data_IF_155973443431
#
_entry.id   IF_155973443431
#
_cell.length_a   1.000
_cell.length_b   1.000
_cell.length_c   1.000
_cell.angle_alpha   90.00
_cell.angle_beta   90.00
_cell.angle_gamma   90.00
#
_symmetry.space_group_name_H-M   'P 1'
#
loop_
_entity.id
_entity.type
_entity.pdbx_description
1 polymer ?
#
# COMPACT_ATOMS: atom_id res chain seq x y z
N UNK A 1 5.73 -8.06 -19.26
CA UNK A 1 5.40 -7.02 -18.05
C UNK A 1 6.41 -5.99 -17.73
N UNK A 2 5.71 -4.38 -17.86
CA UNK A 2 7.13 -3.93 -17.11
C UNK A 2 7.11 -3.98 -16.08
N UNK A 3 8.31 -3.20 -15.57
CA UNK A 3 8.66 -3.54 -14.00
C UNK A 3 9.41 -2.24 -14.04
N UNK A 4 8.98 -1.40 -13.14
CA UNK A 4 9.69 -0.33 -12.44
C UNK A 4 11.08 -0.52 -11.90
N UNK A 5 12.82 -0.27 -12.02
CA UNK A 5 13.85 -0.18 -11.50
C UNK A 5 14.17 0.90 -10.74
N UNK A 6 14.88 0.74 -9.95
CA UNK A 6 15.92 1.95 -9.48
C UNK A 6 16.79 2.08 -9.50
N UNK A 7 17.80 2.81 -10.13
CA UNK A 7 18.95 3.48 -9.43
C UNK A 7 19.60 4.41 -8.77
N UNK A 8 20.91 4.33 -7.99
CA UNK A 8 20.99 5.78 -7.17
C UNK A 8 22.37 6.43 -8.20
N UNK A 9 21.91 7.85 -7.52
CA UNK A 9 23.19 8.45 -8.62
C UNK A 9 23.80 9.89 -7.15
N UNK A 10 24.65 10.10 -7.95
CA UNK A 10 25.07 11.78 -7.16
C UNK A 10 24.18 12.59 -7.65
N UNK A 11 24.28 14.29 -7.38
CA UNK A 11 23.08 15.17 -7.10
C UNK A 11 24.50 15.94 -7.99
N UNK A 12 24.25 15.96 -9.43
CA UNK A 12 24.72 17.27 -10.14
C UNK A 12 24.03 18.98 -10.01
N UNK A 13 25.14 19.45 -9.74
CA UNK A 13 24.96 21.20 -9.93
C UNK A 13 23.79 21.22 -10.81
N UNK A 14 22.30 22.12 -10.37
CA UNK A 14 21.13 22.31 -11.15
C UNK A 14 20.33 21.69 -11.03
N UNK A 15 20.30 20.39 -10.75
CA UNK A 15 19.52 19.37 -10.47
C UNK A 15 18.22 19.62 -9.72
N UNK A 16 18.81 20.26 -8.39
CA UNK A 16 17.70 21.20 -7.50
C UNK A 16 17.28 22.39 -7.91
N UNK A 17 17.41 23.25 -8.52
CA UNK A 17 17.14 24.48 -9.07
C UNK A 17 16.13 24.28 -10.38
N UNK A 18 15.79 22.61 -11.04
CA UNK A 18 15.35 21.81 -12.24
C UNK A 18 13.74 21.68 -11.24
N UNK A 19 14.37 20.84 -10.27
CA UNK A 19 13.04 20.27 -9.16
C UNK A 19 12.33 21.24 -8.81
N UNK A 20 12.56 22.74 -8.66
CA UNK A 20 11.83 23.42 -7.74
C UNK A 20 11.26 24.09 -8.73
N UNK A 21 11.52 24.28 -10.00
CA UNK A 21 10.78 25.06 -11.10
C UNK A 21 10.09 24.35 -11.68
N UNK A 22 10.31 22.67 -11.38
CA UNK A 22 8.82 22.16 -12.11
C UNK A 22 8.08 21.79 -10.45
N UNK A 23 8.53 21.74 -9.53
CA UNK A 23 7.51 21.98 -8.32
C UNK A 23 5.89 23.53 -8.61
N UNK A 24 7.17 24.90 -9.07
CA UNK A 24 5.65 25.29 -9.20
C UNK A 24 5.08 25.11 -10.47
N UNK A 25 5.78 24.37 -11.45
CA UNK A 25 4.80 24.02 -12.57
C UNK A 25 3.81 23.02 -12.17
N UNK A 26 3.78 21.90 -11.21
CA UNK A 26 2.93 21.08 -10.62
C UNK A 26 1.87 21.74 -9.86
N UNK A 27 2.51 22.85 -8.96
CA UNK A 27 1.47 23.50 -7.81
C UNK A 27 0.59 24.18 -8.37
N UNK A 28 0.82 24.95 -9.84
CA UNK A 28 0.12 26.03 -10.39
C UNK A 28 -0.80 25.05 -11.27
N UNK A 29 -0.42 24.22 -12.21
CA UNK A 29 -1.47 23.05 -12.83
C UNK A 29 -2.33 22.65 -11.71
N UNK A 30 -1.93 22.06 -10.47
CA UNK A 30 -2.83 21.71 -9.66
C UNK A 30 -4.15 22.67 -9.21
N UNK A 31 -3.45 24.26 -8.75
CA UNK A 31 -4.27 25.12 -8.36
C UNK A 31 -4.97 25.58 -9.62
N UNK A 32 -4.96 25.81 -10.58
CA UNK A 32 -5.85 26.00 -11.82
C UNK A 32 -7.15 25.16 -12.50
N UNK A 33 -6.46 24.19 -13.05
CA UNK A 33 -7.19 23.28 -13.19
C UNK A 33 -7.50 21.60 -12.30
N UNK A 34 -7.18 21.38 -11.32
CA UNK A 34 -7.38 20.61 -10.06
C UNK A 34 -8.85 20.50 -9.40
N UNK A 35 -9.61 21.47 -10.03
CA UNK A 35 -11.08 21.83 -9.69
C UNK A 35 -11.84 20.69 -10.35
N UNK A 36 -13.22 19.91 -9.37
CA UNK A 36 -13.74 19.00 -9.91
C UNK A 36 -14.65 19.20 -11.30
N UNK A 37 -14.74 20.05 -11.86
CA UNK A 37 -14.99 20.57 -12.81
C UNK A 37 -14.00 20.39 -14.21
N UNK A 38 -12.91 20.56 -13.81
CA UNK A 38 -11.89 20.19 -14.57
C UNK A 38 -10.73 19.27 -14.79
N UNK A 39 -11.80 18.14 -13.63
CA UNK A 39 -10.79 16.85 -13.72
C UNK A 39 -11.71 16.24 -14.28
N UNK A 40 -11.17 15.64 -15.77
CA UNK A 40 -11.97 14.65 -16.60
C UNK A 40 -11.47 15.29 -17.82
N UNK A 41 -10.99 16.48 -18.15
CA UNK A 41 -10.57 16.68 -19.57
C UNK A 41 -9.10 15.51 -19.89
N UNK A 42 -8.99 15.44 -21.37
CA UNK A 42 -7.80 14.66 -21.65
C UNK A 42 -7.02 15.54 -21.12
N UNK A 43 -6.13 14.67 -20.62
CA UNK A 43 -4.17 15.29 -20.38
C UNK A 43 -3.33 16.13 -21.61
N UNK A 44 -3.68 15.08 -22.88
CA UNK A 44 -2.98 15.90 -23.58
C UNK A 44 -3.92 17.14 -24.92
N UNK A 45 -5.09 17.08 -24.46
CA UNK A 45 -5.62 18.67 -24.55
C UNK A 45 -5.09 19.55 -23.95
N UNK A 46 -5.26 19.34 -22.27
CA UNK A 46 -4.56 20.47 -21.40
C UNK A 46 -3.30 20.78 -21.47
N UNK A 47 -2.82 19.65 -21.85
CA UNK A 47 -0.79 19.90 -22.02
C UNK A 47 -1.07 20.55 -23.17
N UNK A 48 -1.67 20.45 -24.51
CA UNK A 48 -1.47 21.75 -25.46
C UNK A 48 -2.40 22.59 -25.36
N UNK A 49 -3.46 23.05 -24.32
CA UNK A 49 -3.77 24.39 -24.30
C UNK A 49 -2.41 25.32 -22.97
N UNK A 50 -1.81 24.40 -22.14
CA UNK A 50 -0.85 25.01 -21.44
C UNK A 50 0.30 25.40 -21.89
N UNK A 51 0.55 24.90 -23.43
CA UNK A 51 1.95 24.99 -23.62
C UNK A 51 1.56 25.93 -25.00
N UNK A 52 0.13 26.21 -25.68
CA UNK A 52 0.04 27.18 -26.76
C UNK A 52 -0.29 28.82 -25.74
N UNK A 53 -0.29 28.14 -24.58
CA UNK A 53 -0.84 29.78 -23.89
C UNK A 53 1.07 30.38 -23.24
N UNK A 54 1.85 29.14 -23.73
CA UNK A 54 2.73 29.40 -22.77
C UNK A 54 3.36 30.23 -21.27
N UNK A 55 2.38 29.26 -20.44
CA UNK A 55 2.34 29.83 -19.27
C UNK A 55 3.90 29.73 -18.76
N UNK A 56 4.29 29.03 -18.68
CA UNK A 56 5.39 28.94 -18.24
C UNK A 56 6.77 28.38 -19.41
N UNK A 57 6.70 29.73 -20.13
CA UNK A 57 7.87 29.74 -21.20
C UNK A 57 8.87 30.45 -20.64
N UNK A 58 9.24 31.09 -19.59
CA UNK A 58 10.15 32.03 -18.90
C UNK A 58 10.85 31.43 -17.91
N UNK A 59 9.99 30.00 -17.47
CA UNK A 59 10.74 29.01 -16.35
C UNK A 59 12.22 28.70 -17.06
N UNK A 60 13.15 28.44 -16.16
CA UNK A 60 14.98 28.22 -16.90
C UNK A 60 14.74 26.44 -16.50
N UNK A 61 13.40 25.86 -17.18
CA UNK A 61 13.39 24.57 -17.53
C UNK A 61 12.73 24.30 -19.23
N UNK A 62 13.88 23.01 -19.44
CA UNK A 62 13.19 22.80 -21.02
C UNK A 62 12.06 22.29 -21.13
N UNK A 63 11.41 22.82 -22.63
CA UNK A 63 9.89 22.26 -23.06
C UNK A 63 9.51 20.97 -22.55
N UNK A 64 10.40 20.04 -23.06
CA UNK A 64 9.77 18.60 -22.54
C UNK A 64 9.50 17.85 -21.59
N UNK A 65 10.51 18.54 -20.56
CA UNK A 65 10.02 18.17 -18.98
C UNK A 65 8.90 19.39 -18.31
N UNK A 66 8.90 20.28 -19.25
CA UNK A 66 7.38 21.28 -18.73
C UNK A 66 6.44 20.75 -18.98
N UNK A 67 6.11 19.67 -20.32
CA UNK A 67 5.21 19.19 -20.96
C UNK A 67 4.94 17.72 -20.11
N UNK A 68 5.78 17.13 -20.16
CA UNK A 68 5.87 15.72 -19.14
C UNK A 68 5.33 15.66 -17.66
N UNK A 69 5.92 17.12 -17.25
CA UNK A 69 5.32 17.60 -16.02
C UNK A 69 4.01 17.48 -16.08
N UNK A 70 3.52 18.49 -16.99
CA UNK A 70 2.24 18.70 -16.86
C UNK A 70 1.09 17.76 -17.12
N UNK A 71 1.30 16.27 -18.15
CA UNK A 71 0.85 15.01 -18.14
C UNK A 71 1.24 14.62 -17.57
N UNK A 72 1.81 14.35 -16.41
CA UNK A 72 2.36 13.76 -14.82
C UNK A 72 1.43 14.38 -13.73
N UNK A 73 1.03 15.73 -13.76
CA UNK A 73 0.38 16.33 -12.78
C UNK A 73 -1.17 16.14 -13.04
N UNK A 74 -1.87 15.61 -14.37
CA UNK A 74 -3.19 15.76 -14.86
C UNK A 74 -3.22 14.08 -14.36
N UNK A 75 -2.08 13.32 -14.79
CA UNK A 75 -2.51 11.69 -13.86
C UNK A 75 -2.52 11.74 -12.56
N UNK A 76 -2.03 12.46 -11.71
CA UNK A 76 -2.18 12.55 -10.50
C UNK A 76 -3.41 13.15 -10.07
N UNK A 77 -3.53 14.07 -10.53
CA UNK A 77 -5.41 14.57 -10.58
C UNK A 77 -6.52 13.26 -10.71
N UNK A 78 -6.65 12.87 -11.40
CA UNK A 78 -7.36 11.73 -12.42
C UNK A 78 -7.15 10.21 -11.32
N UNK A 79 -5.96 10.18 -10.79
CA UNK A 79 -5.59 9.15 -9.71
C UNK A 79 -6.16 9.37 -8.26
N UNK A 80 -6.08 10.87 -7.78
CA UNK A 80 -6.79 11.50 -6.74
C UNK A 80 -8.12 11.66 -7.01
N UNK A 81 -8.91 11.37 -8.04
CA UNK A 81 -10.00 11.74 -8.50
C UNK A 81 -10.61 10.00 -7.89
N UNK A 82 -10.02 9.24 -8.89
CA UNK A 82 -10.37 7.97 -8.53
C UNK A 82 -10.37 7.18 -7.17
N UNK A 83 -9.54 7.70 -6.36
CA UNK A 83 -9.56 7.47 -5.16
C UNK A 83 -10.33 7.56 -4.19
N UNK A 84 -10.65 9.22 -4.54
CA UNK A 84 -12.35 9.64 -3.76
C UNK A 84 -13.03 9.31 -3.95
N UNK A 85 -13.51 8.54 -5.54
CA UNK A 85 -14.57 7.98 -5.89
C UNK A 85 -14.56 6.54 -5.27
N UNK A 86 -14.38 5.97 -5.08
CA UNK A 86 -13.61 4.63 -4.32
C UNK A 86 -14.45 5.03 -2.69
N UNK A 87 -14.01 5.98 -2.28
CA UNK A 87 -14.55 6.39 -0.73
C UNK A 87 -16.00 7.23 -0.84
N UNK A 88 -16.59 7.50 -2.04
CA UNK A 88 -17.91 7.70 -2.68
C UNK A 88 -18.82 6.54 -2.37
N UNK A 89 -18.16 5.63 -3.31
CA UNK A 89 -18.90 4.02 -3.10
C UNK A 89 -19.28 3.42 -1.90
N UNK A 90 -17.99 3.61 -1.12
CA UNK A 90 -18.44 2.90 0.34
C UNK A 90 -19.77 3.64 1.02
N UNK A 91 -19.74 5.29 0.89
CA UNK A 91 -20.71 6.11 0.76
C UNK A 91 -21.86 5.89 1.07
N UNK A 92 -21.63 5.10 -0.66
CA UNK A 92 -23.37 4.59 -1.24
C UNK A 92 -23.75 3.54 -0.15
N UNK A 93 -22.56 2.60 -0.25
CA UNK A 93 -22.70 1.05 0.52
C UNK A 93 -23.81 1.40 1.77
N UNK A 94 -22.46 1.94 2.61
CA UNK A 94 -23.09 2.66 4.08
C UNK A 94 -24.75 3.22 4.26
N UNK A 95 -25.24 3.82 2.91
CA UNK A 95 -26.22 4.91 3.06
C UNK A 95 -27.49 3.88 3.02
N UNK A 96 -27.27 2.70 2.35
CA UNK A 96 -28.51 1.92 1.88
C UNK A 96 -28.33 0.54 1.63
N UNK A 97 -29.11 -0.15 2.38
CA UNK A 97 -29.47 -1.56 1.61
C UNK A 97 -30.12 -2.48 0.81
N UNK A 98 -30.88 -1.37 0.45
CA UNK A 98 -31.60 -1.19 -1.04
C UNK A 98 -30.58 -1.62 -2.41
N UNK A 99 -30.49 -2.45 -2.76
CA UNK A 99 -30.13 -2.82 -4.35
C UNK A 99 -30.68 -2.01 -5.41
N UNK A 100 -31.78 -1.69 -5.68
CA UNK A 100 -32.27 -0.46 -6.59
C UNK A 100 -31.53 0.20 -6.79
N UNK A 101 -31.68 1.35 -5.77
CA UNK A 101 -30.77 2.84 -5.00
C UNK A 101 -29.47 2.01 -5.07
N UNK A 102 -29.09 1.41 -4.72
CA UNK A 102 -27.62 1.25 -5.05
C UNK A 102 -27.20 1.25 -6.40
N UNK A 103 -27.77 0.70 -7.26
CA UNK A 103 -27.36 0.56 -8.31
C UNK A 103 -27.39 1.61 -9.03
N UNK A 104 -29.00 2.14 -8.96
CA UNK A 104 -28.95 3.86 -9.24
C UNK A 104 -28.44 5.15 -9.22
N UNK A 105 -27.37 4.64 -8.24
CA UNK A 105 -26.56 5.49 -7.26
C UNK A 105 -24.97 5.35 -8.14
N UNK A 106 -24.87 4.20 -7.87
CA UNK A 106 -23.78 3.56 -8.91
C UNK A 106 -23.79 4.14 -10.25
N UNK A 107 -24.93 3.78 -11.34
CA UNK A 107 -24.83 4.32 -12.42
C UNK A 107 -24.64 5.97 -12.81
N UNK A 108 -25.63 6.57 -11.53
CA UNK A 108 -24.92 8.29 -11.88
C UNK A 108 -23.86 8.17 -10.86
N UNK A 109 -22.92 7.49 -10.67
CA UNK A 109 -21.73 7.84 -10.22
C UNK A 109 -20.94 7.70 -11.48
N UNK A 110 -21.18 5.99 -11.88
CA UNK A 110 -20.66 5.86 -13.57
C UNK A 110 -20.66 6.61 -14.16
N UNK A 111 -21.37 7.49 -14.59
CA UNK A 111 -21.71 8.72 -16.02
C UNK A 111 -21.51 9.82 -15.65
N UNK A 112 -20.50 10.41 -14.60
CA UNK A 112 -19.85 10.98 -13.82
C UNK A 112 -21.48 12.30 -13.86
N UNK A 113 -22.34 11.81 -13.72
CA UNK A 113 -23.78 13.04 -13.81
C UNK A 113 -24.17 13.15 -12.19
N UNK A 114 -22.92 12.82 -11.39
CA UNK A 114 -22.85 13.27 -9.81
C UNK A 114 -23.51 14.38 -9.49
N UNK A 115 -23.34 15.56 -10.41
CA UNK A 115 -24.00 16.45 -9.56
C UNK A 115 -25.76 16.77 -9.96
N UNK A 116 -26.12 15.88 -10.35
CA UNK A 116 -27.74 16.03 -10.29
C UNK A 116 -28.37 14.94 -9.35
N UNK A 117 -27.55 14.99 -8.05
CA UNK A 117 -27.91 13.89 -7.32
C UNK A 117 -27.41 14.47 -6.03
N UNK A 118 -28.22 15.14 -4.81
CA UNK A 118 -27.36 15.56 -4.19
C UNK A 118 -26.70 14.82 -2.83
N UNK A 119 -27.09 13.98 -2.97
CA UNK A 119 -26.08 13.12 -1.32
C UNK A 119 -24.89 12.68 -2.17
N UNK A 120 -24.60 12.39 -3.50
CA UNK A 120 -23.50 11.71 -4.47
C UNK A 120 -22.65 13.48 -4.66
N UNK A 121 -23.15 14.66 -4.85
CA UNK A 121 -22.58 15.58 -5.28
C UNK A 121 -21.85 16.07 -3.75
N UNK A 122 -22.55 15.84 -2.58
CA UNK A 122 -21.94 16.30 -1.24
C UNK A 122 -20.75 15.40 -0.96
N UNK A 123 -20.77 13.95 -1.27
CA UNK A 123 -20.10 13.16 -1.04
C UNK A 123 -18.66 13.10 -1.94
N UNK A 124 -18.85 13.66 -2.90
CA UNK A 124 -17.63 13.55 -4.08
C UNK A 124 -17.27 14.62 -3.88
N UNK A 125 -17.50 16.03 -3.09
CA UNK A 125 -17.06 17.20 -2.80
C UNK A 125 -16.26 17.23 -1.20
N UNK A 126 -17.09 16.29 -0.32
CA UNK A 126 -16.27 15.73 0.58
C UNK A 126 -15.15 15.64 0.54
N UNK A 127 -14.70 13.82 -0.51
CA UNK A 127 -13.54 13.39 -0.66
C UNK A 127 -12.82 13.91 -1.64
N UNK A 128 -13.18 14.37 -2.28
CA UNK A 128 -12.14 15.45 -3.79
C UNK A 128 -11.87 16.55 -3.03
N UNK A 129 -11.29 17.43 -2.74
CA UNK A 129 -11.01 18.60 -2.39
C UNK A 129 -9.94 19.30 -3.48
N UNK A 130 -10.57 20.37 -3.62
CA UNK A 130 -9.61 20.84 -4.09
C UNK A 130 -8.01 21.51 -3.29
N UNK A 131 -7.19 21.14 -4.56
CA UNK A 131 -5.89 20.79 -3.33
C UNK A 131 -4.57 21.27 -4.40
N UNK A 132 -3.29 21.61 -3.67
CA UNK A 132 -1.79 21.97 -4.07
C UNK A 132 -1.08 20.69 -4.18
N UNK A 133 -0.05 20.71 -5.41
CA UNK A 133 0.57 19.39 -5.42
C UNK A 133 2.17 19.97 -4.44
N UNK A 134 2.67 19.67 -3.52
CA UNK A 134 3.79 20.08 -2.75
C UNK A 134 4.93 19.32 -3.13
N UNK A 135 4.76 18.23 -3.93
CA UNK A 135 6.20 17.67 -4.83
C UNK A 135 6.97 18.43 -5.71
N UNK A 136 8.14 18.96 -4.88
CA UNK A 136 9.26 19.61 -5.86
C UNK A 136 10.31 18.99 -5.81
N UNK A 137 10.62 17.89 -5.76
CA UNK A 137 11.76 17.05 -5.31
C UNK A 137 11.74 16.33 -6.91
N UNK A 138 11.16 16.18 -7.91
CA UNK A 138 11.16 14.92 -9.04
C UNK A 138 10.85 15.98 -10.38
N UNK A 139 11.10 15.08 -11.28
CA UNK A 139 10.81 15.35 -12.76
C UNK A 139 10.89 14.05 -13.52
N UNK A 140 10.41 14.16 -14.90
CA UNK A 140 10.48 13.47 -15.95
C UNK A 140 11.32 13.75 -17.32
N UNK A 141 12.29 12.96 -17.49
CA UNK A 141 13.10 13.28 -18.64
C UNK A 141 12.37 12.18 -19.89
N UNK A 142 12.30 12.46 -20.82
CA UNK A 142 11.49 11.81 -22.64
C UNK A 142 12.98 11.00 -22.60
N UNK A 143 12.42 9.56 -23.22
CA UNK A 143 13.06 8.66 -23.86
C UNK A 143 14.26 9.32 -24.69
N UNK A 144 14.31 10.42 -25.76
CA UNK A 144 14.90 10.76 -26.72
C UNK A 144 15.51 12.10 -25.67
N UNK A 145 15.47 12.18 -25.04
CA UNK A 145 16.36 13.30 -23.99
C UNK A 145 17.34 12.96 -22.80
N UNK A 146 17.66 11.58 -22.62
CA UNK A 146 18.88 10.98 -22.07
C UNK A 146 19.66 9.85 -23.10
N UNK A 147 20.87 10.01 -22.57
CA UNK A 147 21.29 8.71 -23.23
C UNK A 147 22.11 8.31 -22.12
N UNK A 148 23.06 6.80 -21.93
CA UNK A 148 23.68 6.53 -20.91
C UNK A 148 24.77 5.24 -21.98
N UNK A 149 25.79 5.99 -20.81
CA UNK A 149 27.30 5.16 -21.81
C UNK A 149 27.85 4.38 -19.76
N UNK A 150 28.68 3.89 -20.28
CA UNK A 150 29.70 3.32 -19.00
C UNK A 150 31.03 3.82 -19.00
N UNK A 151 30.91 4.62 -18.04
CA UNK A 151 33.02 5.44 -17.83
C UNK A 151 33.23 5.11 -17.00
N UNK A 152 34.58 4.66 -16.86
CA UNK A 152 35.71 4.53 -15.84
C UNK A 152 34.72 3.41 -14.87
N UNK A 153 33.53 2.34 -15.48
CA UNK A 153 33.17 1.44 -14.78
C UNK A 153 31.90 1.75 -14.17
N UNK A 154 31.47 2.57 -14.45
CA UNK A 154 30.19 2.96 -13.87
C UNK A 154 29.30 3.63 -15.43
N UNK A 155 27.99 3.17 -14.30
CA UNK A 155 26.94 3.66 -15.86
C UNK A 155 26.54 5.00 -15.45
N UNK A 156 27.36 6.12 -16.44
CA UNK A 156 26.33 7.32 -16.60
C UNK A 156 25.18 7.39 -17.20
N UNK A 157 24.51 8.61 -16.89
CA UNK A 157 23.43 9.05 -17.28
C UNK A 157 23.38 10.28 -18.25
N UNK A 158 23.33 10.79 -18.81
CA UNK A 158 23.17 11.85 -19.92
C UNK A 158 22.16 12.37 -19.87
N UNK A 159 21.76 13.57 -19.22
CA UNK A 159 20.13 14.24 -19.61
C UNK A 159 20.35 15.50 -20.72
N UNK A 160 19.96 15.66 -21.35
CA UNK A 160 20.06 16.30 -22.89
C UNK A 160 18.90 17.50 -22.19
N UNK A 161 19.50 18.59 -21.82
CA UNK A 161 18.49 20.16 -21.98
C UNK A 161 18.76 21.24 -23.01
N UNK A 162 18.06 22.27 -23.35
CA UNK A 162 18.26 22.64 -24.15
C UNK A 162 19.34 23.74 -23.71
N UNK A 163 20.23 24.22 -24.61
CA UNK A 163 21.29 25.01 -24.32
C UNK A 163 21.05 25.86 -23.81
N UNK A 164 19.95 26.55 -23.70
CA UNK A 164 19.86 27.76 -23.14
C UNK A 164 19.11 27.76 -21.57
N UNK A 165 19.32 26.46 -20.95
CA UNK A 165 18.55 26.15 -19.89
C UNK A 165 20.64 25.83 -18.97
N UNK A 166 21.27 25.68 -19.58
CA UNK A 166 22.75 24.81 -18.90
C UNK A 166 23.02 23.96 -20.13
N UNK A 167 24.53 23.03 -19.55
CA UNK A 167 25.47 22.31 -19.83
C UNK A 167 24.06 20.94 -19.20
N UNK A 168 24.39 19.84 -20.41
CA UNK A 168 23.74 18.42 -19.84
C UNK A 168 23.95 18.08 -18.75
N UNK A 169 23.40 17.34 -17.70
CA UNK A 169 23.04 16.84 -16.83
C UNK A 169 24.44 15.35 -17.27
N UNK A 170 25.08 15.48 -15.83
CA UNK A 170 25.53 14.06 -15.84
C UNK A 170 25.35 13.01 -14.63
N UNK A 171 24.20 12.15 -14.55
CA UNK A 171 24.21 11.25 -13.45
C UNK A 171 24.84 9.72 -13.40
N UNK A 172 26.26 10.15 -12.40
CA UNK A 172 26.78 8.93 -12.05
C UNK A 172 26.20 7.91 -11.52
N UNK A 173 25.74 7.00 -11.62
CA UNK A 173 24.95 5.76 -10.84
C UNK A 173 26.30 5.08 -9.87
N UNK A 174 25.75 4.56 -9.03
CA UNK A 174 26.33 3.16 -8.15
C UNK A 174 26.47 1.87 -9.32
N UNK A 175 25.77 2.02 -10.02
CA UNK A 175 25.78 0.62 -10.99
C UNK A 175 27.60 0.50 -11.72
N UNK A 176 27.67 -0.33 -11.97
CA UNK A 176 28.53 -0.56 -12.88
C UNK A 176 27.87 -0.74 -14.85
N UNK A 177 26.36 -0.95 -14.54
CA UNK A 177 26.02 -1.08 -15.82
C UNK A 177 25.87 -2.39 -16.58
N UNK A 178 26.51 -3.10 -16.00
CA UNK A 178 26.03 -4.75 -16.19
C UNK A 178 24.40 -5.16 -16.39
N UNK A 179 23.75 -5.83 -17.33
CA UNK A 179 22.36 -6.01 -17.15
C UNK A 179 21.43 -4.64 -17.25
N UNK A 180 22.03 -3.67 -17.10
CA UNK A 180 21.22 -2.44 -17.43
C UNK A 180 20.58 -1.90 -18.92
N UNK A 181 19.28 -2.41 -18.86
CA UNK A 181 18.61 -1.34 -20.55
C UNK A 181 18.12 -0.37 -20.00
N UNK A 182 18.36 0.83 -20.04
CA UNK A 182 17.98 2.76 -19.92
C UNK A 182 17.24 2.94 -21.80
N UNK A 183 17.69 1.63 -22.29
CA UNK A 183 16.76 2.17 -23.83
C UNK A 183 15.38 2.61 -23.85
N UNK A 184 15.09 3.55 -24.33
CA UNK A 184 13.19 3.80 -25.13
C UNK A 184 12.26 3.90 -23.96
N UNK A 185 12.89 4.30 -23.10
CA UNK A 185 11.80 4.54 -21.72
C UNK A 185 11.79 6.12 -21.10
N UNK A 186 11.05 6.63 -20.58
CA UNK A 186 10.73 7.82 -19.74
C UNK A 186 11.93 7.72 -18.77
N UNK A 187 12.53 8.31 -17.99
CA UNK A 187 12.83 8.28 -16.90
C UNK A 187 12.08 9.17 -15.66
N UNK A 188 12.10 8.99 -14.64
CA UNK A 188 11.59 9.54 -13.39
C UNK A 188 12.74 9.87 -12.62
N UNK A 189 13.40 10.97 -12.35
CA UNK A 189 14.74 11.61 -11.70
C UNK A 189 13.65 12.16 -9.97
N UNK A 190 14.15 11.51 -9.13
CA UNK A 190 13.62 11.93 -7.42
C UNK A 190 14.63 12.43 -6.86
N UNK A 191 15.25 13.59 -6.80
CA UNK A 191 16.01 14.18 -5.41
C UNK A 191 16.04 13.79 -4.27
N UNK A 192 16.75 12.95 -3.53
CA UNK A 192 17.28 12.90 -2.30
C UNK A 192 17.84 13.77 -1.88
N UNK A 193 18.15 14.06 0.03
CA UNK A 193 18.98 14.07 0.78
C UNK A 193 20.70 13.57 0.39
N UNK A 194 21.30 14.18 -0.41
CA UNK A 194 22.79 13.57 -1.03
C UNK A 194 22.50 12.46 -1.43
N UNK A 195 21.76 12.05 -2.42
CA UNK A 195 21.62 11.36 -3.53
C UNK A 195 20.19 11.37 -4.74
N UNK A 196 20.67 11.02 -5.79
CA UNK A 196 19.28 11.08 -6.73
C UNK A 196 19.14 9.21 -7.10
N UNK A 197 17.82 9.44 -7.35
CA UNK A 197 17.14 8.05 -7.43
C UNK A 197 16.39 8.28 -9.21
N UNK A 198 17.00 7.30 -10.23
CA UNK A 198 16.42 7.18 -10.98
C UNK A 198 15.66 5.74 -11.39
N UNK A 199 14.14 6.16 -11.13
CA UNK A 199 13.45 5.47 -11.89
C UNK A 199 12.67 5.09 -13.38
N UNK A 200 12.97 4.03 -13.93
CA UNK A 200 12.80 3.56 -14.92
C UNK A 200 12.37 2.55 -15.57
N UNK A 201 10.93 1.88 -16.35
CA UNK A 201 10.26 1.09 -16.92
C UNK A 201 11.38 0.32 -17.83
N UNK A 202 11.31 -1.02 -17.78
CA UNK A 202 12.05 -1.67 -18.25
C UNK A 202 10.75 -3.21 -18.49
N UNK A 203 11.22 -3.84 -19.99
CA UNK A 203 10.63 -4.88 -19.93
C UNK A 203 11.17 -6.28 -19.35
N UNK A 204 10.27 -7.13 -18.32
CA UNK A 204 11.04 -8.06 -17.29
C UNK A 204 11.25 -9.16 -18.05
N UNK A 205 12.73 -9.25 -17.78
CA UNK A 205 13.09 -10.85 -18.41
C UNK A 205 11.97 -11.88 -17.78
N UNK A 206 11.69 -12.65 -18.46
CA UNK A 206 10.94 -14.09 -18.31
C UNK A 206 11.22 -14.33 -16.73
N UNK A 207 11.15 -14.50 -15.43
CA UNK A 207 11.58 -15.23 -14.39
C UNK A 207 11.20 -17.08 -14.56
N UNK A 208 11.89 -17.44 -13.54
CA UNK A 208 11.61 -19.01 -13.40
C UNK A 208 10.27 -19.68 -13.28
N UNK A 209 9.99 -20.67 -13.87
CA UNK A 209 8.70 -21.19 -14.00
C UNK A 209 7.72 -21.04 -12.87
N UNK A 210 6.71 -20.84 -12.64
CA UNK A 210 5.82 -21.59 -11.32
C UNK A 210 6.14 -23.14 -11.37
N UNK A 211 5.65 -23.06 -10.15
CA UNK A 211 5.08 -24.75 -9.88
C UNK A 211 4.04 -25.24 -10.26
N UNK A 212 3.53 -26.46 -10.18
CA UNK A 212 2.31 -27.51 -11.14
C UNK A 212 1.33 -27.55 -9.84
N UNK A 213 1.32 -26.99 -8.99
CA UNK A 213 0.23 -27.59 -7.60
C UNK A 213 -0.94 -26.24 -7.36
N UNK A 214 -1.82 -26.32 -6.95
CA UNK A 214 -2.86 -25.64 -6.07
C UNK A 214 -2.87 -25.84 -4.02
N UNK A 215 -2.25 -24.42 -3.85
CA UNK A 215 -1.95 -23.96 -2.83
C UNK A 215 -2.65 -22.96 -1.91
N UNK A 216 -3.73 -23.15 -1.14
CA UNK A 216 -3.67 -22.25 -0.02
C UNK A 216 -2.52 -21.41 0.50
N UNK A 217 -2.74 -20.02 0.82
CA UNK A 217 -1.48 -19.33 1.61
C UNK A 217 -2.64 -18.59 2.40
N UNK A 218 -2.34 -18.48 3.65
CA UNK A 218 -2.62 -17.45 4.68
C UNK A 218 -1.27 -16.71 5.25
N UNK A 219 -1.76 -15.64 5.16
CA UNK A 219 -1.16 -14.10 5.54
C UNK A 219 -1.05 -14.02 7.00
N UNK A 220 0.18 -14.53 7.50
CA UNK A 220 0.33 -14.55 9.37
C UNK A 220 1.31 -13.54 9.43
N UNK A 221 1.17 -12.79 10.33
CA UNK A 221 1.22 -11.60 11.48
C UNK A 221 2.97 -12.45 12.11
N UNK A 222 3.17 -13.53 12.14
CA UNK A 222 4.23 -14.50 12.85
C UNK A 222 5.39 -14.91 11.67
N UNK A 223 4.75 -15.13 10.50
CA UNK A 223 5.20 -15.52 9.38
C UNK A 223 4.94 -14.70 8.43
N UNK A 224 5.27 -14.44 7.65
CA UNK A 224 4.52 -14.22 6.54
C UNK A 224 3.46 -14.71 5.51
N UNK A 225 3.63 -16.43 5.29
CA UNK A 225 2.79 -16.83 4.66
C UNK A 225 2.72 -17.81 5.26
N UNK A 226 1.30 -18.97 5.67
CA UNK A 226 1.63 -20.59 5.90
C UNK A 226 0.78 -21.37 4.68
N UNK A 227 1.19 -22.27 3.96
CA UNK A 227 1.14 -22.51 3.03
C UNK A 227 0.08 -23.81 3.45
N UNK A 228 -1.00 -24.60 2.87
CA UNK A 228 -1.48 -25.62 2.86
C UNK A 228 -1.40 -26.97 2.95
N UNK A 229 0.23 -26.88 2.84
CA UNK A 229 1.51 -27.95 3.27
C UNK A 229 1.94 -28.00 4.27
N UNK A 230 1.24 -26.58 5.34
CA UNK A 230 2.01 -26.69 6.71
C UNK A 230 3.60 -26.03 6.72
N UNK A 231 3.77 -25.88 5.49
CA UNK A 231 5.04 -25.28 5.59
C UNK A 231 5.04 -23.55 5.84
N UNK A 232 5.50 -22.75 6.93
CA UNK A 232 5.87 -21.62 7.07
C UNK A 232 6.80 -20.87 6.15
N UNK A 233 6.45 -19.56 5.70
CA UNK A 233 7.69 -18.99 4.73
C UNK A 233 7.76 -17.40 5.57
N UNK A 234 8.90 -17.21 5.48
CA UNK A 234 9.21 -15.51 6.05
C UNK A 234 9.45 -15.66 7.67
N UNK A 235 9.48 -16.75 8.06
CA UNK A 235 10.08 -16.98 9.24
C UNK A 235 10.88 -15.39 10.57
N UNK A 236 11.26 -14.76 9.73
CA UNK A 236 11.99 -13.49 10.17
C UNK A 236 11.07 -12.10 10.42
N UNK A 237 9.76 -12.64 9.74
CA UNK A 237 8.65 -11.48 9.13
C UNK A 237 8.69 -10.95 10.84
N UNK A 238 7.76 -11.97 11.64
CA UNK A 238 7.01 -11.11 12.90
C UNK A 238 8.23 -10.82 13.86
N UNK A 239 9.34 -11.05 13.67
CA UNK A 239 10.00 -10.68 14.81
C UNK A 239 10.82 -8.87 14.00
N UNK A 240 10.86 -9.42 12.94
CA UNK A 240 11.20 -7.89 12.67
C UNK A 240 9.94 -6.63 12.57
N UNK A 241 8.92 -7.29 12.26
CA UNK A 241 7.25 -6.10 12.73
C UNK A 241 7.40 -6.06 14.50
N UNK A 242 7.45 -7.08 15.51
CA UNK A 242 7.48 -7.11 16.39
C UNK A 242 8.56 -5.78 17.52
N UNK A 243 9.84 -6.16 16.22
CA UNK A 243 10.88 -5.18 16.77
C UNK A 243 10.63 -3.67 16.44
N UNK A 244 10.04 -3.72 15.69
CA UNK A 244 9.55 -1.92 14.63
C UNK A 244 8.69 -1.88 15.94
N UNK A 245 7.75 -2.27 16.36
CA UNK A 245 6.78 -1.37 16.88
C UNK A 245 6.74 -1.52 18.25
N UNK A 246 7.62 -2.10 18.88
CA UNK A 246 8.22 -1.95 20.54
C UNK A 246 8.86 -1.03 20.34
N UNK A 247 9.81 -0.72 19.71
CA UNK A 247 10.93 0.36 19.36
C UNK A 247 10.22 1.57 19.15
N UNK A 248 8.98 2.03 18.19
CA UNK A 248 8.11 3.02 17.90
C UNK A 248 7.58 3.44 19.02
N UNK A 249 6.66 2.56 19.87
CA UNK A 249 6.33 2.40 21.30
C UNK A 249 6.98 3.25 21.99
N UNK A 250 8.08 2.76 22.00
CA UNK A 250 8.92 2.94 23.22
C UNK A 250 9.26 4.71 23.11
N UNK A 251 9.89 5.06 21.92
CA UNK A 251 10.19 6.50 21.03
C UNK A 251 9.05 7.44 21.20
N UNK A 252 7.71 6.89 20.81
CA UNK A 252 6.46 8.00 21.22
C UNK A 252 6.26 8.24 22.31
N UNK A 253 6.52 7.33 23.82
CA UNK A 253 6.24 7.25 24.99
C UNK A 253 7.66 8.22 25.54
N UNK A 254 8.77 8.13 24.96
CA UNK A 254 10.16 9.34 25.04
C UNK A 254 9.17 10.94 24.60
N UNK A 255 8.81 11.00 23.68
CA UNK A 255 8.82 12.30 22.78
C UNK A 255 7.54 12.61 23.15
N UNK A 256 6.36 12.21 23.98
CA UNK A 256 5.05 12.97 24.54
C UNK A 256 5.61 13.07 25.54
N UNK A 257 6.77 13.08 26.53
CA UNK A 257 7.18 13.65 27.57
C UNK A 257 7.69 14.53 27.19
N UNK A 258 8.89 14.52 26.21
CA UNK A 258 9.59 15.58 25.43
C UNK A 258 8.26 16.97 24.99
N UNK A 259 7.20 16.63 24.53
CA UNK A 259 6.57 17.32 23.98
C UNK A 259 5.32 18.29 24.99
N UNK A 260 5.46 16.75 26.07
CA UNK A 260 4.62 18.05 27.34
C UNK A 260 5.53 18.65 28.31
N UNK A 261 6.83 18.76 28.22
CA UNK A 261 7.77 19.61 28.88
C UNK A 261 8.05 21.12 27.94
N UNK A 262 8.11 20.52 26.61
CA UNK A 262 8.15 21.72 25.19
C UNK A 262 7.08 22.65 25.56
N UNK A 263 6.12 22.30 25.71
CA UNK A 263 4.83 22.94 25.93
C UNK A 263 4.44 23.57 27.45
N UNK A 264 5.11 23.23 28.12
CA UNK A 264 5.60 23.48 29.65
C UNK A 264 6.20 24.80 29.64
N UNK A 265 7.55 24.39 29.48
CA UNK A 265 8.10 25.89 28.98
C UNK A 265 7.70 26.87 28.11
N UNK A 266 6.86 26.72 27.21
CA UNK A 266 6.52 27.63 26.73
C UNK A 266 5.20 28.29 26.96
N UNK A 267 4.30 27.87 27.43
CA UNK A 267 3.55 28.23 28.74
C UNK A 267 4.16 29.14 30.00
N UNK A 268 5.46 28.71 30.40
CA UNK A 268 6.06 29.46 31.88
C UNK A 268 6.86 30.60 31.15
N UNK A 269 6.46 31.40 29.95
CA UNK A 269 7.44 32.36 29.33
C UNK A 269 8.81 31.77 28.94
N UNK A 270 9.58 31.08 28.88
CA UNK A 270 10.50 29.96 28.57
C UNK A 270 11.10 29.12 27.29
N UNK A 271 10.41 30.26 26.21
CA UNK A 271 10.72 29.68 25.03
C UNK A 271 11.85 29.87 24.50
N UNK A 272 13.47 30.26 24.81
CA UNK A 272 14.32 29.70 24.65
C UNK A 272 14.52 28.31 25.03
N UNK A 273 14.04 27.54 25.41
CA UNK A 273 14.24 26.44 26.13
C UNK A 273 13.09 25.54 25.15
N UNK A 274 11.95 25.85 25.28
CA UNK A 274 10.90 24.97 24.08
C UNK A 274 11.26 24.74 22.76
N UNK A 275 12.38 26.21 22.25
CA UNK A 275 12.68 25.96 20.62
C UNK A 275 13.86 25.37 20.89
N UNK A 276 14.96 25.20 21.90
CA UNK A 276 15.54 23.84 21.69
C UNK A 276 15.31 23.12 21.85
N UNK A 277 14.41 22.27 22.30
CA UNK A 277 13.51 20.92 22.82
C UNK A 277 13.25 20.59 21.62
N UNK A 278 12.52 21.32 21.34
CA UNK A 278 11.57 21.37 19.82
C UNK A 278 12.76 21.25 18.35
N UNK A 279 13.97 21.83 18.55
CA UNK A 279 14.69 21.93 17.40
C UNK A 279 15.67 20.44 17.64
N UNK A 280 16.23 20.21 18.95
CA UNK A 280 17.17 19.00 19.19
C UNK A 280 16.64 18.29 19.70
N UNK A 281 15.74 17.89 20.03
CA UNK A 281 14.80 16.48 20.32
C UNK A 281 13.41 16.10 20.15
N UNK A 282 13.15 16.58 19.55
CA UNK A 282 11.52 16.68 18.19
C UNK A 282 11.52 16.24 16.97
N UNK A 283 13.13 16.22 16.43
CA UNK A 283 13.42 16.17 15.07
C UNK A 283 12.48 14.77 14.26
N UNK A 284 12.47 14.47 13.16
CA UNK A 284 11.77 13.15 13.13
C UNK A 284 12.78 12.08 12.32
N UNK A 285 13.66 12.88 11.56
CA UNK A 285 14.80 12.44 10.65
C UNK A 285 15.45 11.00 11.14
N UNK A 286 15.58 11.04 12.39
CA UNK A 286 16.10 9.44 12.60
C UNK A 286 14.95 8.03 13.07
N UNK A 287 13.67 8.73 13.54
CA UNK A 287 12.46 8.06 13.34
C UNK A 287 12.06 7.24 11.81
N UNK A 288 12.35 8.59 11.12
CA UNK A 288 11.78 8.17 9.79
C UNK A 288 12.88 7.26 9.32
N UNK A 289 14.07 7.38 9.09
CA UNK A 289 15.02 6.54 8.59
C UNK A 289 14.98 5.00 9.24
N UNK A 290 14.68 4.89 10.35
CA UNK A 290 14.15 3.98 11.23
C UNK A 290 13.30 2.92 10.36
N UNK A 291 11.91 3.82 10.60
CA UNK A 291 11.00 3.03 9.71
C UNK A 291 10.97 3.01 8.42
N UNK A 292 11.61 3.29 7.22
CA UNK A 292 12.18 2.88 5.92
C UNK A 292 12.88 2.04 6.06
N UNK A 293 13.58 1.52 7.05
CA UNK A 293 14.67 0.35 7.07
C UNK A 293 13.88 -0.95 7.76
N UNK A 294 12.99 -0.53 8.21
CA UNK A 294 12.18 -1.81 8.96
C UNK A 294 11.04 -1.76 7.64
N UNK A 295 10.39 -0.95 6.79
CA UNK A 295 9.35 -0.86 5.90
C UNK A 295 10.33 -2.22 4.46
N UNK A 296 11.43 -1.61 4.13
CA UNK A 296 12.63 -1.80 3.34
C UNK A 296 13.00 -3.59 3.89
N UNK A 297 12.76 -3.87 4.74
CA UNK A 297 13.34 -5.57 5.24
C UNK A 297 12.17 -5.99 5.23
N UNK A 298 10.76 -5.86 5.93
CA UNK A 298 9.86 -6.41 5.53
C UNK A 298 8.91 -6.66 4.33
N UNK A 299 9.44 -5.67 3.03
CA UNK A 299 9.20 -6.20 1.84
C UNK A 299 9.85 -7.17 1.62
N UNK A 300 11.35 -6.76 1.66
CA UNK A 300 12.09 -7.71 0.90
C UNK A 300 11.55 -9.76 1.45
N UNK A 301 11.19 -9.64 2.91
CA UNK A 301 10.80 -11.09 3.43
C UNK A 301 9.71 -11.26 2.47
N UNK A 302 8.99 -10.90 2.75
CA UNK A 302 7.77 -11.00 1.92
C UNK A 302 7.47 -11.45 0.38
N UNK A 303 8.63 -10.47 -0.05
CA UNK A 303 8.58 -11.01 -1.45
C UNK A 303 9.49 -12.44 -1.79
N UNK A 304 10.44 -12.08 -0.91
CA UNK A 304 11.45 -13.83 -1.24
C UNK A 304 10.22 -15.12 -0.51
N UNK A 305 9.26 -14.88 0.37
CA UNK A 305 8.31 -16.02 0.74
C UNK A 305 7.23 -16.20 -0.61
N UNK A 306 7.05 -14.60 -0.98
CA UNK A 306 6.08 -15.31 -2.35
C UNK A 306 6.62 -16.37 -3.52
N UNK A 307 7.99 -15.73 -3.37
CA UNK A 307 9.27 -16.69 -4.32
C UNK A 307 8.97 -18.01 -3.83
N UNK A 308 9.26 -18.31 -3.27
CA UNK A 308 9.05 -19.63 -2.00
C UNK A 308 7.57 -20.57 -2.48
N UNK A 309 6.61 -19.70 -2.57
CA UNK A 309 5.63 -20.08 -2.41
C UNK A 309 4.89 -20.15 -4.14
N UNK A 310 5.45 -19.48 -4.86
CA UNK A 310 5.29 -19.31 -5.98
C UNK A 310 6.30 -20.75 -7.11
N UNK A 311 7.42 -20.97 -6.20
CA UNK A 311 8.08 -22.21 -6.64
C UNK A 311 7.41 -23.35 -6.52
N UNK A 312 6.32 -23.64 -5.89
CA UNK A 312 5.64 -24.79 -5.68
C UNK A 312 4.44 -24.93 -6.55
N UNK A 313 3.46 -23.92 -6.67
CA UNK A 313 2.40 -23.54 -7.09
C UNK A 313 2.13 -23.22 -8.40
N UNK A 314 1.57 -23.35 -9.07
CA UNK A 314 0.88 -22.60 -10.50
C UNK A 314 -0.54 -21.98 -9.79
N UNK A 315 -0.95 -22.07 -9.01
CA UNK A 315 -2.21 -21.68 -8.32
C UNK A 315 -2.17 -21.43 -6.75
N UNK A 316 -2.08 -19.95 -6.61
CA UNK A 316 -2.00 -19.40 -5.30
C UNK A 316 -3.76 -19.19 -4.80
N UNK A 317 -3.87 -19.74 -3.85
CA UNK A 317 -5.38 -19.35 -3.31
C UNK A 317 -5.26 -18.57 -2.00
N UNK A 318 -5.48 -17.33 -1.80
CA UNK A 318 -5.40 -16.77 -0.52
C UNK A 318 -6.69 -15.44 -0.28
N UNK A 319 -6.15 -15.23 1.02
CA UNK A 319 -7.64 -14.07 1.74
C UNK A 319 -7.87 -13.41 0.66
N UNK A 320 -8.66 -12.41 0.48
CA UNK A 320 -9.29 -11.17 0.62
C UNK A 320 -9.28 -10.24 1.86
N UNK A 321 -7.89 -9.30 1.95
CA UNK A 321 -7.77 -8.96 3.49
C UNK A 321 -7.90 -6.96 3.22
N UNK A 322 -8.33 -6.92 1.84
CA UNK A 322 -8.82 -5.35 1.76
C UNK A 322 -9.43 -4.95 2.49
N UNK A 323 -10.55 -5.73 3.06
CA UNK A 323 -11.56 -4.59 3.89
C UNK A 323 -10.77 -4.62 5.48
N UNK A 324 -11.24 -3.15 5.69
CA UNK A 324 -10.78 -3.15 7.06
C UNK A 324 -10.96 -3.91 8.42
N UNK A 325 -9.82 -3.96 8.99
CA UNK A 325 -9.90 -5.15 10.45
C UNK A 325 -11.08 -4.21 11.47
N UNK A 326 -11.98 -4.74 11.88
CA UNK A 326 -13.22 -3.70 12.61
C UNK A 326 -12.04 -3.76 14.05
N UNK A 327 -12.35 -2.37 14.31
CA UNK A 327 -11.63 -2.15 15.62
C UNK A 327 -12.25 -2.66 16.76
N UNK A 328 -12.02 -3.32 17.55
CA UNK A 328 -12.28 -4.28 18.60
C UNK A 328 -12.44 -3.01 20.06
N UNK A 329 -13.34 -2.07 20.30
CA UNK A 329 -13.37 -1.53 21.74
C UNK A 329 -12.47 -2.20 23.01
N UNK A 330 -12.43 -3.21 22.96
CA UNK A 330 -11.78 -3.63 24.19
C UNK A 330 -10.08 -4.26 23.85
N UNK A 331 -9.90 -4.19 23.05
CA UNK A 331 -8.17 -5.46 22.94
C UNK A 331 -7.02 -4.08 23.63
N UNK A 332 -6.18 -5.14 23.90
CA UNK A 332 -4.95 -4.38 24.30
C UNK A 332 -4.18 -3.07 23.66
N UNK A 333 -3.67 -2.25 23.83
CA UNK A 333 -3.19 -1.22 23.24
C UNK A 333 -2.10 -1.66 22.50
N UNK A 334 -1.16 -2.78 23.09
CA UNK A 334 -0.17 -3.84 22.50
C UNK A 334 -1.09 -4.59 20.90
N UNK A 335 -1.85 -4.90 20.99
CA UNK A 335 -2.14 -6.05 19.89
C UNK A 335 -2.79 -4.72 18.71
N UNK A 336 -3.50 -3.54 19.42
CA UNK A 336 -4.01 -2.46 18.39
C UNK A 336 -2.80 -2.13 17.59
N UNK A 337 -1.56 -1.88 18.55
CA UNK A 337 -0.57 -1.39 17.82
C UNK A 337 0.46 -2.30 16.51
N UNK A 338 -0.06 -3.34 17.12
CA UNK A 338 0.78 -4.48 16.10
C UNK A 338 -0.16 -4.42 14.79
N UNK A 339 -1.13 -5.23 15.11
CA UNK A 339 -1.82 -4.89 14.21
C UNK A 339 -2.40 -3.62 13.07
N UNK A 340 -1.99 -2.79 13.82
CA UNK A 340 -1.94 -1.74 12.80
C UNK A 340 -0.95 -1.21 11.94
N UNK A 341 -0.10 -1.79 12.70
CA UNK A 341 2.12 -2.27 11.83
C UNK A 341 1.81 -3.40 11.22
N UNK A 342 0.68 -4.10 11.19
CA UNK A 342 0.98 -5.30 9.88
C UNK A 342 0.87 -5.22 8.69
N UNK A 343 2.10 -5.88 8.02
CA UNK A 343 2.30 -4.92 6.49
C UNK A 343 1.26 -5.85 5.62
N UNK A 344 0.42 -6.10 6.42
CA UNK A 344 -1.21 -6.93 4.97
C UNK A 344 -1.05 -6.61 3.61
N UNK A 345 -1.00 -5.44 3.37
CA UNK A 345 -0.88 -4.82 1.78
C UNK A 345 0.65 -5.13 0.98
N UNK A 346 1.29 -5.29 1.69
CA UNK A 346 3.00 -5.25 1.39
C UNK A 346 3.07 -7.39 1.11
N UNK A 347 2.78 -7.88 2.11
CA UNK A 347 2.01 -9.36 1.46
C UNK A 347 1.65 -9.62 0.63
N UNK A 348 0.05 -9.16 -0.04
CA UNK A 348 -1.00 -9.21 -0.92
C UNK A 348 0.16 -8.33 -2.07
N UNK A 349 0.49 -7.20 -2.47
CA UNK A 349 1.64 -6.78 -3.26
C UNK A 349 2.50 -7.95 -3.57
N UNK A 350 3.45 -8.20 -2.98
CA UNK A 350 3.88 -9.34 -3.05
C UNK A 350 4.01 -11.01 -3.71
N UNK A 351 2.70 -11.38 -3.12
CA UNK A 351 2.00 -12.72 -4.04
C UNK A 351 1.53 -11.90 -5.78
N UNK A 352 0.57 -10.95 -5.79
CA UNK A 352 0.07 -10.14 -7.09
C UNK A 352 1.26 -10.05 -8.22
N UNK A 353 2.50 -9.73 -7.27
CA UNK A 353 3.65 -9.19 -8.42
C UNK A 353 4.67 -10.45 -8.73
N UNK A 354 4.37 -11.19 -7.92
CA UNK A 354 5.07 -12.58 -8.45
C UNK A 354 4.57 -13.44 -8.71
N UNK A 355 3.55 -13.35 -8.61
CA UNK A 355 2.16 -14.84 -8.98
C UNK A 355 2.35 -14.12 -10.60
N UNK A 356 2.34 -13.04 -10.97
CA UNK A 356 2.34 -11.84 -12.13
C UNK A 356 3.62 -11.95 -12.97
N UNK A 357 4.95 -12.05 -12.06
CA UNK A 357 5.83 -12.02 -12.66
C UNK A 357 6.12 -13.57 -13.10
N UNK A 358 5.68 -14.65 -12.92
CA UNK A 358 5.69 -16.09 -12.65
C UNK A 358 5.10 -16.76 -13.24
N UNK A 359 3.84 -15.98 -14.09
CA UNK A 359 2.74 -16.57 -14.75
C UNK A 359 1.99 -17.80 -13.82
N UNK A 360 1.98 -17.87 -12.46
CA UNK A 360 1.07 -17.99 -11.70
C UNK A 360 -0.40 -17.77 -11.31
N UNK A 361 -1.37 -18.21 -10.84
CA UNK A 361 -2.83 -17.37 -11.20
C UNK A 361 -3.04 -17.36 -9.57
N UNK A 362 -3.40 -15.87 -9.35
CA UNK A 362 -3.82 -15.46 -7.59
C UNK A 362 -4.89 -15.67 -7.81
N UNK A 363 -6.13 -16.54 -6.98
CA UNK A 363 -7.18 -16.44 -6.11
C UNK A 363 -7.66 -15.86 -4.95
N UNK A 364 -8.25 -14.99 -4.93
CA UNK A 364 -8.59 -14.20 -3.74
C UNK A 364 -9.97 -14.66 -3.17
N UNK A 365 -9.99 -15.41 -2.01
CA UNK A 365 -11.52 -16.05 -1.79
C UNK A 365 -11.48 -14.33 -0.25
N UNK A 366 -13.06 -15.35 0.28
CA UNK A 366 -13.21 -14.57 1.46
C UNK A 366 -12.83 -15.00 2.72
N UNK A 367 -11.95 -13.80 3.60
CA UNK A 367 -11.57 -13.88 4.81
C UNK A 367 -12.53 -14.68 5.96
N UNK A 368 -13.36 -14.52 5.71
CA UNK A 368 -14.21 -14.47 6.87
C UNK A 368 -14.67 -16.18 7.72
N UNK A 369 -13.97 -16.10 8.98
CA UNK A 369 -14.12 -17.74 9.85
C UNK A 369 -13.28 -18.72 9.13
N UNK A 370 -12.50 -18.39 8.26
CA UNK A 370 -10.84 -19.41 8.18
C UNK A 370 -10.49 -19.42 8.76
N UNK A 371 -9.85 -18.31 9.93
CA UNK A 371 -9.28 -19.23 11.19
C UNK A 371 -9.25 -19.89 12.39
N UNK A 372 -11.20 -20.10 12.13
CA UNK A 372 -12.47 -20.38 13.44
C UNK A 372 -13.04 -21.94 12.62
N UNK A 373 -12.91 -22.28 11.48
CA UNK A 373 -13.49 -23.39 11.24
C UNK A 373 -11.97 -24.80 11.17
N UNK A 374 -12.99 -25.78 11.46
CA UNK A 374 -12.14 -27.01 11.57
C UNK A 374 -11.67 -27.24 9.76
N UNK A 375 -10.76 -27.23 9.51
CA UNK A 375 -9.98 -27.64 8.05
C UNK A 375 -10.62 -29.15 7.61
N UNK A 376 -10.67 -30.31 8.57
CA UNK A 376 -11.38 -31.68 8.05
C UNK A 376 -12.41 -31.65 7.81
N UNK A 377 -13.53 -30.85 8.06
CA UNK A 377 -14.99 -30.75 7.80
C UNK A 377 -15.88 -30.15 7.49
N UNK A 378 -14.54 -28.62 7.24
CA UNK A 378 -15.33 -27.49 7.03
C UNK A 378 -16.21 -26.49 7.65
N UNK A 379 -16.71 -26.94 8.49
CA UNK A 379 -17.60 -26.34 10.06
C UNK A 379 -16.70 -25.47 10.74
N UNK A 380 -17.72 -24.86 11.73
CA UNK A 380 -17.50 -23.78 12.55
C UNK A 380 -17.37 -24.44 14.08
N UNK A 381 -16.36 -25.26 14.25
CA UNK A 381 -15.71 -26.01 15.37
C UNK A 381 -14.67 -26.06 15.42
N UNK A 382 -14.15 -26.65 16.60
CA UNK A 382 -12.93 -26.87 17.29
C UNK A 382 -12.89 -25.39 18.20
N UNK A 383 -11.06 -24.96 18.32
CA UNK A 383 -11.01 -24.01 19.05
C UNK A 383 -9.44 -23.63 19.04
N UNK A 384 -9.49 -22.00 18.30
CA UNK A 384 -7.98 -21.76 18.57
C UNK A 384 -7.14 -20.96 19.67
N UNK A 385 -6.37 -21.89 20.25
CA UNK A 385 -5.52 -21.14 21.40
C UNK A 385 -4.00 -20.86 21.17
N UNK A 386 -3.60 -19.87 21.06
CA UNK A 386 -2.72 -19.09 20.24
C UNK A 386 -2.31 -19.65 18.95
N UNK A 387 -0.62 -20.56 18.99
CA UNK A 387 -0.75 -21.34 17.62
C UNK A 387 -0.80 -22.53 17.28
N UNK A 388 -2.13 -23.11 18.00
CA UNK A 388 -2.71 -24.28 18.18
C UNK A 388 -4.24 -24.42 17.76
N UNK A 389 -4.78 -24.99 17.01
CA UNK A 389 -5.97 -25.71 16.52
C UNK A 389 -6.58 -26.43 17.26
N UNK A 390 -7.41 -26.67 18.15
CA UNK A 390 -8.14 -27.70 18.69
C UNK A 390 -9.18 -28.50 17.47
N UNK A 391 -9.17 -29.70 17.19
CA UNK A 391 -10.22 -29.94 16.33
C UNK A 391 -11.22 -30.62 17.69
N UNK A 392 -12.51 -31.04 16.95
CA UNK A 392 -13.41 -31.96 17.58
C UNK A 392 -13.20 -32.93 18.13
N UNK A 393 -12.02 -33.96 17.49
CA UNK A 393 -11.88 -35.24 17.03
C UNK A 393 -10.62 -35.42 18.07
N UNK A 394 -10.31 -34.36 18.70
CA UNK A 394 -9.21 -34.60 19.83
C UNK A 394 -7.79 -34.16 19.04
N UNK A 395 -7.53 -34.04 17.49
CA UNK A 395 -5.96 -33.34 17.05
C UNK A 395 -6.09 -32.14 17.22
N UNK A 396 -4.62 -31.82 17.32
CA UNK A 396 -3.91 -30.39 17.21
C UNK A 396 -3.35 -30.25 16.07
N UNK A 397 -3.74 -29.45 15.51
CA UNK A 397 -2.80 -29.10 14.30
C UNK A 397 -2.49 -27.15 14.65
N UNK A 398 -1.54 -26.60 14.37
CA UNK A 398 -0.70 -25.46 14.01
C UNK A 398 -1.82 -24.57 13.36
N UNK A 399 -1.84 -23.22 13.81
CA UNK A 399 -3.39 -22.62 14.16
C UNK A 399 -3.47 -22.01 12.19
N UNK A 400 -2.51 -21.64 11.98
CA UNK A 400 -1.76 -20.99 10.59
C UNK A 400 -2.20 -22.05 9.32
N UNK A 401 -1.54 -23.52 9.63
CA UNK A 401 -1.88 -24.33 8.50
C UNK A 401 -3.22 -24.99 8.30
N UNK A 402 -3.92 -24.80 9.52
CA UNK A 402 -5.32 -25.15 9.74
C UNK A 402 -6.26 -23.87 8.79
N UNK A 403 -5.89 -22.52 9.01
CA UNK A 403 -6.48 -21.56 8.16
C UNK A 403 -5.74 -21.60 6.54
N UNK A 404 -4.87 -21.96 7.06
CA UNK A 404 -4.39 -22.22 5.17
C UNK A 404 -4.97 -23.29 4.37
N UNK A 405 -5.31 -24.47 4.88
CA UNK A 405 -5.75 -25.24 4.80
C UNK A 405 -7.92 -24.83 4.42
N UNK A 406 -8.23 -23.88 5.14
CA UNK A 406 -9.58 -23.58 4.96
C UNK A 406 -9.78 -22.50 3.73
N UNK A 407 -8.75 -21.29 3.64
CA UNK A 407 -8.48 -20.66 2.20
C UNK A 407 -8.31 -21.25 1.12
N UNK A 408 -7.78 -22.68 1.10
CA UNK A 408 -7.90 -23.67 0.12
C UNK A 408 -9.08 -24.47 -0.17
N UNK A 409 -10.04 -24.76 0.56
CA UNK A 409 -10.93 -25.33 0.61
C UNK A 409 -12.44 -24.24 -0.01
N UNK A 410 -12.08 -23.07 0.32
CA UNK A 410 -13.11 -21.82 0.09
C UNK A 410 -12.95 -21.66 -1.20
N UNK A 411 -11.80 -22.52 -1.94
CA UNK A 411 -11.51 -22.38 -3.76
C UNK A 411 -12.94 -22.66 -4.37
N UNK A 412 -13.35 -23.84 -3.80
CA UNK A 412 -14.40 -24.41 -4.35
C UNK A 412 -15.84 -24.08 -3.38
N UNK A 413 -15.63 -23.68 -2.38
CA UNK A 413 -17.59 -23.35 -1.86
C UNK A 413 -18.42 -22.17 -2.87
N UNK A 414 -19.31 -22.93 -3.27
CA UNK A 414 -20.20 -22.94 -4.38
C UNK A 414 -20.99 -21.82 -3.46
N UNK A 415 -21.27 -21.54 -2.41
CA UNK A 415 -22.43 -21.09 -1.27
C UNK A 415 -21.13 -18.95 -0.72
N UNK A 416 -20.17 -19.32 -0.67
CA UNK A 416 -19.37 -18.68 0.24
C UNK A 416 -18.55 -17.85 -1.05
N UNK A 417 -19.21 -16.72 -1.89
CA UNK A 417 -18.06 -16.15 -2.71
C UNK A 417 -17.18 -14.93 -1.81
N UNK A 418 -16.50 -14.48 -2.75
CA UNK A 418 -15.31 -13.59 -2.00
C UNK A 418 -16.41 -12.14 -1.50
N UNK A 419 -16.89 -12.12 -1.89
CA UNK A 419 -17.49 -10.91 -1.94
C UNK A 419 -18.68 -10.83 -0.74
N UNK A 420 -18.95 -12.28 -0.21
CA UNK A 420 -20.54 -12.49 0.73
C UNK A 420 -20.49 -11.94 1.73
N UNK A 421 -21.14 -10.89 2.63
CA UNK A 421 -20.62 -10.10 3.82
C UNK A 421 -20.57 -10.99 4.93
N UNK A 422 -19.63 -10.34 6.02
CA UNK A 422 -19.33 -11.65 6.86
C UNK A 422 -20.49 -12.01 8.25
N UNK A 423 -21.32 -11.27 7.84
CA UNK A 423 -22.85 -11.70 8.69
C UNK A 423 -23.14 -12.62 8.14
N UNK A 424 -23.39 -13.05 6.58
CA UNK A 424 -23.93 -14.06 5.90
C UNK A 424 -23.10 -15.29 5.61
N UNK A 425 -21.17 -14.93 5.96
CA UNK A 425 -20.78 -16.22 6.02
C UNK A 425 -21.18 -16.65 6.73
N UNK A 426 -21.19 -16.05 7.93
CA UNK A 426 -21.69 -16.32 9.34
C UNK A 426 -22.81 -17.63 9.60
N UNK A 427 -23.82 -17.11 9.32
CA UNK A 427 -25.12 -17.85 8.71
C UNK A 427 -24.84 -19.28 7.84
N UNK A 428 -24.43 -19.00 6.53
CA UNK A 428 -24.21 -20.36 6.15
C UNK A 428 -23.37 -21.08 6.62
N UNK A 429 -22.20 -20.92 7.67
CA UNK A 429 -21.32 -21.38 8.34
C UNK A 429 -22.23 -22.46 9.54
N UNK A 430 -22.95 -21.52 9.91
CA UNK A 430 -23.76 -22.36 10.92
C UNK A 430 -25.18 -23.31 10.68
N UNK A 431 -25.48 -23.09 9.41
CA UNK A 431 -26.78 -23.57 8.77
C UNK A 431 -25.65 -24.90 8.28
N UNK A 432 -24.72 -25.05 8.28
CA UNK A 432 -23.77 -26.30 7.78
C UNK A 432 -23.65 -27.50 8.79
N UNK A 433 -23.56 -26.50 10.13
CA UNK A 433 -23.19 -27.14 11.15
C UNK A 433 -24.41 -27.77 12.11
N UNK A 434 -24.07 -29.64 12.41
CA UNK A 434 -25.13 -30.17 13.11
C UNK A 434 -25.73 -29.24 14.45
N UNK A 435 -26.85 -29.89 14.34
CA UNK A 435 -28.28 -28.23 15.37
C UNK A 435 -27.04 -28.56 16.83
N UNK A 436 -27.01 -30.08 17.09
CA UNK A 436 -26.72 -29.87 18.61
C UNK A 436 -25.72 -29.44 19.19
N UNK A 437 -24.40 -29.08 17.99
CA UNK A 437 -22.93 -28.55 18.54
C UNK A 437 -23.69 -26.38 18.31
N UNK A 438 -24.33 -26.61 17.95
CA UNK A 438 -24.92 -25.10 17.68
C UNK A 438 -25.56 -23.98 19.47
N UNK A 439 -25.89 -25.11 20.07
CA UNK A 439 -26.74 -24.73 21.08
C UNK A 439 -25.56 -25.01 22.26
N UNK A 440 -24.69 -25.68 22.73
CA UNK A 440 -23.35 -25.87 23.52
C UNK A 440 -22.33 -24.10 23.24
N UNK A 441 -22.66 -23.98 22.16
CA UNK A 441 -22.04 -22.35 21.76
C UNK A 441 -22.40 -21.31 21.80
N UNK A 442 -23.75 -21.17 22.32
CA UNK A 442 -24.23 -20.17 22.73
C UNK A 442 -24.50 -20.07 24.28
N UNK A 443 -23.92 -21.22 24.53
CA UNK A 443 -24.12 -21.27 26.15
C UNK A 443 -22.30 -21.25 26.86
N UNK A 444 -21.32 -21.43 26.21
CA UNK A 444 -19.98 -21.14 26.29
C UNK A 444 -19.68 -19.79 25.58
N UNK A 445 -20.11 -19.25 25.04
CA UNK A 445 -20.29 -17.94 24.58
C UNK A 445 -20.64 -16.94 25.34
N UNK A 446 -21.58 -17.29 26.47
CA UNK A 446 -22.26 -16.32 27.52
C UNK A 446 -20.97 -16.46 29.02
N UNK A 447 -20.97 -18.14 28.98
CA UNK A 447 -20.11 -18.22 30.46
C UNK A 447 -18.59 -17.43 30.56
N UNK A 448 -17.90 -16.71 28.88
CA UNK A 448 -17.23 -16.09 28.81
C UNK A 448 -17.22 -14.15 29.03
N UNK A 449 -18.18 -14.13 29.33
CA UNK A 449 -18.97 -12.57 29.61
C UNK A 449 -18.61 -12.31 31.25
N UNK A 450 -18.65 -13.14 31.84
CA UNK A 450 -18.67 -13.02 33.07
C UNK A 450 -17.50 -12.34 33.15
N UNK A 451 -17.32 -10.80 33.89
CA UNK A 451 -16.20 -9.98 34.62
C UNK A 451 -15.60 -11.23 35.83
N UNK A 452 -14.18 -11.31 35.83
CA UNK A 452 -13.85 -11.64 36.90
C UNK A 452 -14.07 -11.01 38.27
N UNK A 453 -14.76 -10.72 38.93
CA UNK A 453 -14.63 -10.03 39.98
C UNK A 453 -13.61 -10.77 40.87
N UNK A 454 -12.45 -9.95 41.74
CA UNK A 454 -11.40 -9.77 42.39
C UNK A 454 -10.15 -9.80 41.75
N UNK A 455 -9.57 -9.01 41.64
CA UNK A 455 -8.44 -8.03 43.36
C UNK A 455 -8.16 -6.98 43.45
N UNK A 456 -8.49 -6.70 44.50
CA UNK A 456 -8.02 -5.52 45.76
C UNK A 456 -6.69 -5.69 45.18
#
# INVERSE_FOLDING_TARGET
>A
MKVTRTLQANVPDGLVAICKSVGFVRADVWRRFGALGCVGKNADALRKAITAANFYGALPVDGTIRAETTKDVVNDMLTYKAAALVKVRQAVAARTKDNAERKRLYTVLKSEKWLTDNFLHRQVRKHFRHGVSHTADQFIVRSDKHSSAVVDGKLVITIRIAPMYGNDIHLITTSNGKNVAIKGCNLRIVVKDGFTEIHYATDKAEGPVCGDRVLGADKGYTEAFTDSDGQAHGLAFGAVLTQYSDQAAATGQQRNKLHALEKKHRSSGNVAKADSIKLHNLGRKKIDARKDRAQKQLRTLAFQSAHTLVDKAAVIVSEDLTSPIAKKKQQWKRFNRRMSSWAKGTLAEALDSVCTQRKAKLVLVNAAYTSQMDSANGLLQGKRVGDKFYRVSGDVLQADHNAALNVLARLDDSEISRFTPYKEVRRILLARSPAQLSVNRLELGEQSRQPSADKS
#
